data_IF_296184963131
#
_entry.id   IF_296184963131
#
_cell.length_a   1.000
_cell.length_b   1.000
_cell.length_c   1.000
_cell.angle_alpha   90.00
_cell.angle_beta   90.00
_cell.angle_gamma   90.00
#
_symmetry.space_group_name_H-M   'P 1'
#
loop_
_entity.id
_entity.type
_entity.pdbx_description
1 polymer ?
#
# COMPACT_ATOMS: atom_id res chain seq x y z
N UNK A 1 7.43 4.35 10.35
CA UNK A 1 7.04 4.69 9.62
C UNK A 1 6.95 4.52 8.37
N UNK A 2 5.55 4.89 8.06
CA UNK A 2 4.99 4.10 6.16
C UNK A 2 3.62 2.92 7.18
N UNK A 3 3.63 2.00 7.21
CA UNK A 3 2.99 0.64 7.54
C UNK A 3 2.62 0.71 8.43
N UNK A 4 3.33 1.20 10.10
CA UNK A 4 2.90 1.70 11.22
C UNK A 4 1.58 3.04 11.15
N UNK A 5 2.05 3.60 10.17
CA UNK A 5 1.05 4.65 10.36
C UNK A 5 0.21 4.75 9.14
N UNK A 6 -0.14 3.47 8.24
CA UNK A 6 -1.04 3.27 7.73
C UNK A 6 -2.18 3.75 7.04
N UNK A 7 -3.06 3.59 8.65
CA UNK A 7 -4.38 3.57 8.91
C UNK A 7 -4.78 5.44 8.91
N UNK A 8 -3.63 6.24 9.47
CA UNK A 8 -3.59 7.74 9.63
C UNK A 8 -3.86 8.28 8.29
N UNK A 9 -2.35 7.70 7.59
CA UNK A 9 -1.89 7.88 6.12
C UNK A 9 -3.28 7.99 5.30
N UNK A 10 -3.63 6.63 5.23
CA UNK A 10 -5.19 6.28 4.14
C UNK A 10 -6.32 7.18 4.28
N UNK A 11 -6.42 7.41 5.79
CA UNK A 11 -7.44 8.48 6.14
C UNK A 11 -7.74 10.04 6.20
N UNK A 12 -5.87 10.49 6.41
CA UNK A 12 -5.90 12.02 6.26
C UNK A 12 -5.82 11.94 4.25
N UNK A 13 -5.53 11.46 3.69
CA UNK A 13 -5.27 11.04 1.83
C UNK A 13 -6.71 11.70 1.10
N UNK A 14 -7.67 10.79 2.19
CA UNK A 14 -8.85 10.54 1.84
C UNK A 14 -9.83 11.35 1.96
N UNK A 15 -9.39 12.12 3.11
CA UNK A 15 -9.94 13.53 4.32
C UNK A 15 -9.79 14.66 3.06
N UNK A 16 -8.64 14.68 2.43
CA UNK A 16 -8.06 16.10 1.59
C UNK A 16 -8.04 16.01 0.21
N UNK A 17 -9.24 14.68 0.14
CA UNK A 17 -9.70 14.88 -1.39
C UNK A 17 -9.29 13.84 -2.52
N UNK A 18 -8.25 12.69 -1.82
CA UNK A 18 -7.87 11.27 -2.47
C UNK A 18 -9.32 10.27 -2.67
N UNK A 19 -9.38 9.94 -3.86
CA UNK A 19 -10.68 9.01 -3.89
C UNK A 19 -9.95 7.66 -3.07
N UNK A 20 -10.59 7.08 -2.05
CA UNK A 20 -10.62 5.59 -1.58
C UNK A 20 -10.27 4.50 -2.74
N UNK A 21 -10.71 4.79 -3.74
CA UNK A 21 -10.87 4.00 -5.18
C UNK A 21 -9.48 4.21 -5.62
N UNK A 22 -8.16 4.84 -5.27
CA UNK A 22 -7.29 5.32 -5.79
C UNK A 22 -5.84 3.79 -5.38
N UNK A 23 -5.56 3.91 -6.52
CA UNK A 23 -4.71 2.67 -6.99
C UNK A 23 -3.87 2.41 -5.80
N UNK A 24 -3.27 1.79 -4.83
CA UNK A 24 -2.23 1.74 -4.19
C UNK A 24 -1.47 -0.07 -3.87
N UNK A 25 -0.30 -0.28 -3.22
CA UNK A 25 0.65 -0.79 -3.25
C UNK A 25 1.49 -0.81 -1.59
N UNK A 26 1.60 -2.50 -1.43
CA UNK A 26 2.40 -2.49 -0.43
C UNK A 26 3.52 -3.65 -0.51
N UNK A 27 4.78 -2.64 -1.00
CA UNK A 27 5.98 -3.55 -1.71
C UNK A 27 6.87 -4.14 -0.15
N UNK A 28 6.47 -5.30 0.02
CA UNK A 28 7.28 -5.66 1.41
C UNK A 28 8.79 -6.67 0.84
N UNK A 29 9.77 -6.13 1.19
CA UNK A 29 11.16 -6.61 0.92
C UNK A 29 11.31 -6.22 -0.76
N UNK A 30 11.11 -5.03 -0.91
CA UNK A 30 11.50 -4.59 -2.19
C UNK A 30 12.91 -5.21 -2.99
N UNK A 31 13.44 -5.56 -4.19
CA UNK A 31 14.25 -6.39 -4.44
C UNK A 31 14.97 -7.37 -4.16
N UNK A 32 14.21 -8.30 -2.73
CA UNK A 32 14.78 -9.23 -2.24
C UNK A 32 14.23 -10.60 -3.01
N UNK A 33 14.76 -11.57 -2.89
CA UNK A 33 14.22 -12.97 -3.35
C UNK A 33 12.78 -13.36 -2.84
N UNK A 34 12.41 -12.73 -1.26
CA UNK A 34 11.17 -13.26 -1.61
C UNK A 34 10.11 -11.74 -1.03
N UNK A 35 10.27 -10.38 -2.20
CA UNK A 35 9.57 -9.64 -2.50
C UNK A 35 7.94 -10.35 -2.71
N UNK A 36 7.57 -9.32 -2.15
CA UNK A 36 5.83 -9.48 -2.11
C UNK A 36 5.36 -8.44 -2.40
N UNK A 37 4.60 -7.96 -3.03
CA UNK A 37 3.41 -6.80 -3.76
C UNK A 37 2.52 -7.01 -3.18
N UNK A 38 1.42 -6.11 -2.68
CA UNK A 38 -0.01 -6.24 -2.09
C UNK A 38 -0.66 -5.50 -2.83
N UNK A 39 -1.12 -5.51 -4.02
CA UNK A 39 -1.99 -4.17 -4.77
C UNK A 39 -3.32 -4.42 -3.75
N UNK A 40 -3.94 -2.95 -3.79
CA UNK A 40 -5.19 -2.83 -3.02
C UNK A 40 -5.83 -1.14 -3.82
N UNK A 41 -6.69 -0.64 -2.76
CA UNK A 41 -7.06 1.00 -2.77
C UNK A 41 -6.83 1.55 -1.93
N UNK A 42 -6.76 2.62 -2.13
CA UNK A 42 -6.33 3.08 -0.83
C UNK A 42 -7.01 2.66 0.72
N UNK A 43 -8.62 3.00 0.27
CA UNK A 43 -9.47 2.84 1.15
C UNK A 43 -9.73 0.91 1.82
N UNK A 44 -8.50 0.74 1.01
CA UNK A 44 -8.52 -1.00 1.34
C UNK A 44 -7.45 -1.25 1.77
N UNK A 45 -6.24 -0.59 1.55
CA UNK A 45 -4.58 -0.78 1.78
C UNK A 45 -4.37 -1.14 3.43
N UNK A 46 -5.13 -0.57 4.74
CA UNK A 46 -4.62 -1.04 5.61
C UNK A 46 -5.22 -2.19 6.12
N UNK A 47 -6.52 -2.56 6.10
CA UNK A 47 -6.86 -4.42 5.84
C UNK A 47 -6.01 -5.37 5.18
N UNK A 48 -5.51 -5.09 3.92
CA UNK A 48 -4.00 -5.96 3.52
C UNK A 48 -3.19 -5.91 4.11
N UNK A 49 -2.64 -4.51 4.59
CA UNK A 49 -1.08 -4.44 5.46
C UNK A 49 -1.62 -5.68 6.63
N UNK A 50 -2.69 -5.58 7.59
CA UNK A 50 -3.07 -6.15 8.68
C UNK A 50 -3.39 -7.85 8.32
N UNK A 51 -3.73 -7.95 7.70
CA UNK A 51 -4.54 -9.11 7.00
C UNK A 51 -3.09 -10.15 6.24
N UNK A 52 -1.94 -9.33 5.87
CA UNK A 52 -0.50 -10.24 5.83
C UNK A 52 0.35 -9.73 6.60
N UNK A 53 0.32 -9.27 7.71
CA UNK A 53 1.02 -9.02 8.81
C UNK A 53 2.23 -8.03 8.45
N UNK A 54 1.78 -7.24 7.55
CA UNK A 54 2.88 -6.69 6.53
C UNK A 54 3.99 -5.87 7.53
N UNK A 55 4.93 -6.10 8.04
CA UNK A 55 5.96 -5.52 8.82
C UNK A 55 7.24 -4.59 7.74
N UNK A 56 8.15 -3.74 8.51
CA UNK A 56 9.00 -3.03 8.30
C UNK A 56 10.02 -4.08 7.43
N UNK A 57 10.93 -3.70 6.66
CA UNK A 57 10.88 -3.15 5.23
C UNK A 57 9.88 -3.15 4.37
N UNK A 58 8.91 -2.50 4.13
CA UNK A 58 8.05 -1.94 3.22
C UNK A 58 7.87 -0.79 2.45
N UNK A 59 7.74 -0.61 1.64
CA UNK A 59 7.72 0.52 0.49
C UNK A 59 5.58 0.60 0.13
N UNK A 60 5.77 2.29 0.30
CA UNK A 60 3.93 2.27 0.19
C UNK A 60 4.09 3.19 -1.15
N UNK A 61 3.18 2.73 -2.13
CA UNK A 61 2.93 3.15 -3.33
C UNK A 61 1.28 4.09 -3.62
N UNK A 62 1.10 4.81 -4.05
CA UNK A 62 -0.71 5.78 -4.29
C UNK A 62 -0.54 5.95 -5.16
N UNK A 63 -0.80 6.03 -5.94
CA UNK A 63 -1.68 6.31 -7.25
C UNK A 63 -1.64 5.89 -8.68
N UNK A 64 -2.21 5.93 -9.66
CA UNK A 64 -2.41 5.08 -10.68
C UNK A 64 -0.75 4.40 -11.65
N UNK A 65 0.10 4.86 -10.58
CA UNK A 65 1.58 4.18 -11.39
C UNK A 65 1.68 2.49 -11.04
N UNK A 66 0.65 2.33 -9.71
CA UNK A 66 0.50 0.77 -9.20
C UNK A 66 -0.37 0.04 -10.66
N UNK A 67 -1.01 0.54 -11.18
CA UNK A 67 -1.37 -0.26 -12.53
C UNK A 67 -0.28 -0.63 -13.54
N UNK A 68 0.54 0.30 -13.44
CA UNK A 68 1.74 -0.30 -14.49
C UNK A 68 3.14 -1.37 -13.62
N UNK A 69 2.44 -1.66 -12.55
CA UNK A 69 3.00 -3.10 -11.59
C UNK A 69 2.75 -4.32 -12.97
N UNK A 70 3.99 -4.93 -13.06
CA UNK A 70 3.87 -5.77 -13.64
C UNK A 70 3.01 -7.23 -12.62
N UNK A 71 2.56 -8.18 -13.21
CA UNK A 71 1.96 -8.98 -12.65
C UNK A 71 3.18 -9.86 -11.91
N UNK A 72 3.25 -10.28 -10.63
CA UNK A 72 4.16 -11.11 -10.30
C UNK A 72 3.52 -12.50 -10.28
#
# INVERSE_FOLDING_TARGET
>A
MGVKGLDIIAHQLQAHGLPGTTPAALIYRATWPNQKIYPATLATLPEVAHRHAVAPPALLVIGDVVALAENP
#
